data_IF_342346089764
#
_entry.id   IF_342346089764
#
_cell.length_a   1.000
_cell.length_b   1.000
_cell.length_c   1.000
_cell.angle_alpha   90.00
_cell.angle_beta   90.00
_cell.angle_gamma   90.00
#
_symmetry.space_group_name_H-M   'P 1'
#
loop_
_entity.id
_entity.type
_entity.pdbx_description
1 polymer ?
#
# COMPACT_ATOMS: atom_id res chain seq x y z
N UNK A 1 -49.20 -27.92 62.17
CA UNK A 1 -48.36 -28.33 62.16
C UNK A 1 -48.51 -27.85 60.88
N UNK A 2 -48.23 -26.31 59.91
CA UNK A 2 -48.06 -25.77 59.30
C UNK A 2 -46.78 -25.58 58.41
N UNK A 3 -46.73 -26.67 57.33
CA UNK A 3 -45.41 -26.30 56.62
C UNK A 3 -45.15 -25.51 55.66
N UNK A 4 -44.32 -24.47 55.97
CA UNK A 4 -43.92 -23.23 55.07
C UNK A 4 -43.48 -23.63 53.60
N UNK A 5 -43.34 -24.11 53.01
CA UNK A 5 -42.50 -23.88 52.04
C UNK A 5 -41.53 -22.65 50.96
N UNK A 6 -40.34 -22.40 51.39
CA UNK A 6 -39.81 -21.30 51.09
C UNK A 6 -39.25 -21.31 49.22
N UNK A 7 -39.77 -20.37 48.77
CA UNK A 7 -39.52 -20.79 47.21
C UNK A 7 -38.17 -19.54 47.17
N UNK A 8 -37.42 -20.32 46.44
CA UNK A 8 -35.94 -19.69 46.13
C UNK A 8 -36.41 -18.67 44.96
N UNK A 9 -36.21 -18.03 44.44
CA UNK A 9 -36.10 -17.43 43.17
C UNK A 9 -34.38 -16.94 43.16
N UNK A 10 -33.83 -17.91 42.25
CA UNK A 10 -32.70 -17.60 41.55
C UNK A 10 -32.96 -16.42 40.35
N UNK A 11 -32.71 -15.25 40.69
CA UNK A 11 -32.26 -14.40 40.01
C UNK A 11 -30.98 -14.29 38.71
N UNK A 12 -30.87 -15.26 37.64
CA UNK A 12 -30.32 -15.08 36.72
C UNK A 12 -29.99 -13.93 35.83
N UNK A 13 -28.90 -13.04 36.52
CA UNK A 13 -28.92 -11.86 36.15
C UNK A 13 -27.69 -12.09 34.72
N UNK A 14 -28.65 -11.77 33.58
CA UNK A 14 -27.65 -11.75 32.73
C UNK A 14 -26.66 -10.80 32.65
N UNK A 15 -25.39 -10.68 32.78
CA UNK A 15 -24.85 -9.51 32.34
C UNK A 15 -24.29 -9.41 30.80
N UNK A 16 -25.21 -8.69 30.19
CA UNK A 16 -24.63 -8.03 28.65
C UNK A 16 -23.62 -7.66 28.87
N UNK A 17 -21.98 -8.42 28.81
CA UNK A 17 -21.03 -7.52 28.42
C UNK A 17 -20.86 -6.71 26.79
N UNK A 18 -21.86 -5.67 26.73
CA UNK A 18 -21.81 -4.77 25.70
C UNK A 18 -19.95 -4.94 25.62
N UNK A 19 -19.40 -5.68 24.78
CA UNK A 19 -18.21 -5.58 24.07
C UNK A 19 -18.22 -4.24 23.42
N UNK A 20 -17.33 -3.36 23.37
CA UNK A 20 -17.41 -2.18 22.80
C UNK A 20 -16.30 -2.73 21.54
N UNK A 21 -17.09 -2.87 20.60
CA UNK A 21 -16.41 -2.95 19.46
C UNK A 21 -15.28 -2.37 19.08
N UNK A 22 -14.02 -2.11 19.54
CA UNK A 22 -12.49 -1.28 19.36
C UNK A 22 -12.61 -1.25 17.76
N UNK A 23 -13.09 -0.08 17.27
CA UNK A 23 -12.97 0.60 15.65
C UNK A 23 -12.46 -0.65 15.22
N UNK A 24 -12.38 -1.32 14.34
CA UNK A 24 -10.99 -2.41 13.90
C UNK A 24 -10.17 -1.57 12.76
N UNK A 25 -9.12 -1.41 13.53
CA UNK A 25 -8.01 -0.31 12.84
C UNK A 25 -7.77 -1.09 11.33
N UNK A 26 -8.19 -0.66 9.90
CA UNK A 26 -8.39 -1.64 9.19
C UNK A 26 -7.27 -1.39 8.17
N UNK A 27 -6.51 0.41 8.28
CA UNK A 27 -5.04 0.06 7.73
C UNK A 27 -4.37 -0.72 8.53
N UNK A 28 -4.06 -1.42 10.17
CA UNK A 28 -3.23 -2.18 10.17
C UNK A 28 -3.70 -3.56 9.98
N UNK A 29 -5.25 -3.36 9.75
CA UNK A 29 -5.72 -5.29 9.28
C UNK A 29 -4.99 -5.34 8.06
N UNK A 30 -5.33 -4.88 7.45
CA UNK A 30 -5.05 -4.92 5.89
C UNK A 30 -3.48 -5.24 5.75
N UNK A 31 -2.70 -4.62 6.50
CA UNK A 31 -1.04 -4.89 6.56
C UNK A 31 -0.77 -6.08 7.35
N UNK A 32 -1.33 -6.55 8.63
CA UNK A 32 -1.40 -7.97 9.29
C UNK A 32 -1.63 -9.02 8.73
N UNK A 33 -2.78 -9.03 7.96
CA UNK A 33 -3.50 -10.17 6.97
C UNK A 33 -2.59 -10.42 6.08
N UNK A 34 -1.84 -9.67 5.38
CA UNK A 34 -1.05 -9.45 3.50
C UNK A 34 0.56 -9.79 4.64
N UNK A 35 1.25 -9.60 5.86
CA UNK A 35 2.44 -9.59 5.93
C UNK A 35 3.00 -10.73 5.38
N UNK A 36 2.61 -11.89 5.23
CA UNK A 36 3.08 -12.91 4.34
C UNK A 36 3.99 -12.68 3.26
N UNK A 37 3.18 -11.74 2.41
CA UNK A 37 3.88 -10.94 1.06
C UNK A 37 5.09 -10.71 1.49
N UNK A 38 4.80 -9.47 2.54
CA UNK A 38 5.91 -8.37 2.63
C UNK A 38 7.45 -9.36 2.97
N UNK A 39 7.44 -10.68 3.73
CA UNK A 39 8.22 -11.44 4.14
C UNK A 39 8.43 -12.54 2.88
N UNK A 40 8.09 -12.21 1.92
CA UNK A 40 8.62 -12.82 0.63
C UNK A 40 9.45 -12.01 0.15
N UNK A 41 8.69 -10.84 -0.23
CA UNK A 41 9.42 -9.77 -0.76
C UNK A 41 10.97 -9.41 -0.20
N UNK A 42 10.61 -9.20 0.97
CA UNK A 42 11.90 -9.11 1.41
C UNK A 42 13.12 -10.16 1.26
N UNK A 43 12.43 -11.25 0.83
CA UNK A 43 13.20 -12.53 0.49
C UNK A 43 14.09 -12.42 -0.86
N UNK A 44 13.70 -12.11 -2.29
CA UNK A 44 14.10 -12.47 -3.16
C UNK A 44 15.24 -11.53 -3.66
N UNK A 45 16.04 -12.58 -4.53
CA UNK A 45 17.35 -11.96 -5.20
C UNK A 45 17.76 -10.67 -5.11
N UNK A 46 16.85 -10.23 -6.03
CA UNK A 46 17.18 -8.73 -6.24
C UNK A 46 17.53 -7.77 -4.61
N UNK A 47 16.49 -7.97 -3.79
CA UNK A 47 16.73 -7.36 -2.47
C UNK A 47 17.80 -7.85 -1.75
N UNK A 48 17.85 -9.29 -1.60
CA UNK A 48 19.45 -9.47 -0.98
C UNK A 48 20.83 -9.23 -1.59
N UNK A 49 20.69 -8.95 -2.85
CA UNK A 49 22.41 -8.54 -3.69
C UNK A 49 22.24 -7.14 -3.36
N UNK A 50 21.09 -6.24 -3.13
CA UNK A 50 21.36 -4.83 -2.82
C UNK A 50 21.67 -4.88 -1.79
N UNK A 51 21.01 -5.50 -0.81
CA UNK A 51 21.56 -5.39 0.82
C UNK A 51 23.13 -5.50 0.82
N UNK A 52 23.14 -6.30 0.01
CA UNK A 52 25.25 -7.11 0.24
C UNK A 52 25.78 -5.96 -0.29
N UNK A 53 24.92 -5.15 -1.14
CA UNK A 53 25.74 -4.21 -2.45
C UNK A 53 26.55 -5.19 -3.68
N UNK A 54 25.51 -5.71 -3.61
CA UNK A 54 26.71 -7.01 -4.92
C UNK A 54 25.68 -7.21 -5.74
N UNK A 55 24.50 -6.48 -6.09
CA UNK A 55 23.78 -6.63 -6.87
C UNK A 55 24.56 -5.27 -8.43
N UNK A 56 24.35 -6.22 -9.17
CA UNK A 56 24.55 -5.40 -10.85
C UNK A 56 24.21 -4.01 -10.82
N UNK A 57 24.71 -3.45 -11.43
CA UNK A 57 24.51 -1.79 -11.74
C UNK A 57 23.54 -1.49 -12.91
N UNK A 58 23.57 -2.80 -14.11
CA UNK A 58 22.66 -2.67 -14.79
C UNK A 58 21.66 -3.08 -14.52
N UNK A 59 21.57 -4.48 -13.25
CA UNK A 59 20.06 -4.74 -13.16
C UNK A 59 18.95 -3.77 -11.84
N UNK A 60 19.56 -2.82 -11.44
CA UNK A 60 19.12 -1.55 -10.55
C UNK A 60 18.54 -0.97 -11.74
N UNK A 61 19.75 -0.56 -12.90
CA UNK A 61 19.37 0.56 -14.02
C UNK A 61 18.00 0.03 -14.34
N UNK A 62 17.69 -1.14 -14.94
CA UNK A 62 16.61 -1.92 -15.62
C UNK A 62 14.98 -1.78 -14.40
N UNK A 63 15.55 -2.22 -12.83
CA UNK A 63 14.46 -1.78 -12.13
C UNK A 63 14.27 -0.51 -12.31
N UNK A 64 14.58 0.32 -11.86
CA UNK A 64 14.66 1.72 -12.05
C UNK A 64 14.05 2.13 -13.48
N UNK A 65 14.16 2.08 -14.43
CA UNK A 65 13.17 2.29 -15.14
C UNK A 65 12.10 2.02 -15.21
N UNK A 66 11.88 0.87 -15.10
CA UNK A 66 10.55 0.66 -14.46
C UNK A 66 9.54 0.49 -13.48
N UNK A 67 10.54 1.58 -12.37
CA UNK A 67 9.89 1.67 -11.32
C UNK A 67 9.50 3.87 -12.01
N UNK A 68 10.43 4.46 -13.07
CA UNK A 68 9.80 5.39 -13.64
C UNK A 68 8.59 5.23 -14.56
N UNK A 69 8.61 4.56 -15.41
CA UNK A 69 6.99 3.93 -16.34
C UNK A 69 6.12 3.46 -14.82
N UNK A 70 6.13 2.52 -14.06
CA UNK A 70 5.21 2.81 -13.51
C UNK A 70 4.70 4.41 -12.57
N UNK A 71 5.37 5.25 -12.01
CA UNK A 71 5.41 6.04 -11.65
C UNK A 71 4.58 7.44 -12.62
N UNK A 72 5.15 7.21 -13.72
CA UNK A 72 4.77 8.26 -15.22
C UNK A 72 2.98 8.06 -14.85
N UNK A 73 2.68 6.74 -15.24
CA UNK A 73 1.82 6.37 -15.31
C UNK A 73 0.86 6.44 -14.09
N UNK A 74 0.65 5.68 -13.30
CA UNK A 74 0.21 5.98 -11.92
C UNK A 74 -0.13 7.55 -11.90
N UNK A 75 0.54 8.46 -11.99
CA UNK A 75 0.62 10.22 -12.49
C UNK A 75 -0.32 10.39 -13.30
N UNK A 76 -0.70 9.75 -14.29
CA UNK A 76 -1.33 10.47 -15.55
C UNK A 76 -2.84 9.37 -14.87
N UNK A 77 -2.56 8.48 -13.84
CA UNK A 77 -4.09 7.70 -13.45
C UNK A 77 -4.62 8.47 -12.18
N UNK A 78 -3.94 9.27 -11.46
CA UNK A 78 -4.04 10.11 -10.37
C UNK A 78 -4.61 11.53 -10.49
N UNK A 79 -4.00 11.89 -11.96
CA UNK A 79 -4.61 13.22 -12.25
C UNK A 79 -6.49 12.96 -12.89
N UNK A 80 -6.70 11.30 -13.56
CA UNK A 80 -7.39 11.00 -14.14
C UNK A 80 -8.52 11.50 -12.54
N UNK A 81 -8.04 10.47 -11.81
CA UNK A 81 -8.85 10.39 -10.24
C UNK A 81 -8.81 11.43 -9.81
N UNK A 82 -7.91 12.90 -9.43
CA UNK A 82 -8.76 13.74 -8.92
C UNK A 82 -9.33 14.61 -9.56
N UNK A 83 -9.67 14.40 -11.16
CA UNK A 83 -10.76 15.17 -11.54
C UNK A 83 -12.05 14.53 -11.45
N UNK A 84 -11.97 13.78 -12.01
CA UNK A 84 -13.29 12.30 -11.70
C UNK A 84 -14.05 12.57 -9.99
N UNK A 85 -13.47 12.48 -8.92
CA UNK A 85 -13.48 12.46 -7.53
C UNK A 85 -13.93 13.49 -7.18
N UNK A 86 -14.90 14.30 -7.19
CA UNK A 86 -15.85 15.46 -6.30
C UNK A 86 -16.34 15.40 -5.24
N UNK A 87 -16.56 14.22 -4.76
CA UNK A 87 -17.13 13.92 -3.07
C UNK A 87 -16.88 12.20 -2.94
N UNK A 88 -17.00 12.47 -1.52
CA UNK A 88 -16.68 13.29 -0.36
C UNK A 88 -15.28 13.96 -0.66
N UNK A 89 -15.47 14.99 0.27
CA UNK A 89 -13.78 16.18 0.08
C UNK A 89 -12.82 15.71 0.72
N UNK A 90 -12.65 14.60 1.72
CA UNK A 90 -11.64 13.74 1.94
C UNK A 90 -10.98 13.33 1.32
N UNK A 91 -11.87 12.25 0.59
CA UNK A 91 -11.22 11.18 -1.02
C UNK A 91 -10.88 12.57 -2.02
N UNK A 92 -11.55 13.39 -2.52
CA UNK A 92 -11.42 14.23 -3.74
C UNK A 92 -10.12 15.05 -3.21
N UNK A 93 -9.42 15.43 -1.65
CA UNK A 93 -8.49 15.91 -1.46
C UNK A 93 -7.46 14.97 -1.29
N UNK A 94 -7.76 13.72 -0.61
CA UNK A 94 -6.53 12.86 -1.07
C UNK A 94 -6.07 12.56 -2.17
N UNK A 95 -6.83 12.87 -3.56
CA UNK A 95 -6.48 12.35 -4.84
C UNK A 95 -5.78 13.61 -5.62
N UNK A 96 -6.41 14.64 -5.36
CA UNK A 96 -5.81 15.96 -5.45
C UNK A 96 -4.01 15.46 -5.15
N UNK A 97 -4.16 15.58 -3.60
CA UNK A 97 -2.54 15.28 -2.54
C UNK A 97 -1.63 14.19 -3.28
N UNK A 98 -2.33 13.14 -3.35
CA UNK A 98 -1.81 12.28 -4.27
C UNK A 98 -1.32 12.23 -5.36
N UNK A 99 -2.09 12.95 -6.19
CA UNK A 99 -1.25 13.64 -7.69
C UNK A 99 -0.40 14.89 -7.89
N UNK A 100 -0.44 15.31 -6.78
CA UNK A 100 1.08 16.16 -6.33
C UNK A 100 1.98 15.54 -5.98
N UNK A 101 1.89 15.10 -5.03
CA UNK A 101 3.13 14.25 -4.81
C UNK A 101 4.11 12.78 -5.96
N UNK A 102 2.72 12.35 -6.63
CA UNK A 102 3.69 11.75 -7.50
C UNK A 102 4.15 12.38 -8.49
N UNK A 103 3.22 13.30 -9.21
CA UNK A 103 3.92 14.08 -10.34
C UNK A 103 5.35 14.64 -10.31
N UNK A 104 5.78 15.52 -8.53
CA UNK A 104 6.87 15.92 -8.18
C UNK A 104 7.82 15.09 -8.33
N UNK A 105 7.41 13.75 -7.34
CA UNK A 105 8.37 12.76 -7.16
C UNK A 105 8.75 12.20 -8.46
N UNK A 106 7.86 12.16 -9.73
CA UNK A 106 8.42 11.74 -11.25
C UNK A 106 9.03 12.67 -11.78
N UNK A 107 8.90 13.90 -11.56
CA UNK A 107 9.69 15.08 -11.94
C UNK A 107 10.94 15.02 -11.42
N UNK A 108 11.41 15.06 -10.41
CA UNK A 108 12.76 14.31 -9.50
C UNK A 108 13.45 13.39 -10.23
N UNK A 109 12.38 11.83 -10.18
CA UNK A 109 13.08 10.92 -10.64
C UNK A 109 13.65 11.28 -12.07
N UNK A 110 12.84 11.62 -13.23
CA UNK A 110 13.45 12.12 -14.43
C UNK A 110 14.39 13.27 -14.74
N UNK A 111 14.88 14.17 -13.59
CA UNK A 111 15.80 14.82 -13.53
C UNK A 111 17.26 14.59 -12.74
N UNK A 112 17.14 13.19 -11.99
CA UNK A 112 18.10 12.25 -11.33
C UNK A 112 18.71 11.34 -12.96
N UNK A 113 18.03 11.08 -13.52
CA UNK A 113 18.36 9.77 -15.08
C UNK A 113 18.20 10.71 -15.85
N UNK A 114 18.43 11.84 -16.02
CA UNK A 114 18.97 12.85 -16.78
C UNK A 114 17.91 12.41 -18.13
N UNK A 115 16.48 12.01 -17.97
CA UNK A 115 15.33 12.25 -19.22
C UNK A 115 15.01 13.76 -19.31
N UNK A 116 15.05 13.82 -20.78
CA UNK A 116 14.86 15.23 -21.06
C UNK A 116 12.99 15.22 -21.37
N UNK A 117 12.59 14.05 -20.97
CA UNK A 117 10.98 14.03 -21.27
C UNK A 117 10.58 12.61 -20.55
N UNK A 118 9.17 12.16 -21.00
CA UNK A 118 8.76 11.25 -20.84
C UNK A 118 9.35 9.79 -21.85
N UNK A 119 9.92 9.24 -21.32
CA UNK A 119 10.92 8.21 -22.34
C UNK A 119 9.81 7.06 -22.56
N UNK A 120 10.38 6.59 -23.82
CA UNK A 120 9.12 5.32 -24.62
C UNK A 120 10.21 4.02 -23.84
N UNK A 121 9.61 3.32 -22.60
CA UNK A 121 9.72 2.65 -21.73
C UNK A 121 8.85 1.15 -22.06
N UNK A 122 9.55 0.41 -22.54
CA UNK A 122 8.68 -1.38 -22.98
C UNK A 122 8.94 -1.63 -21.24
N UNK A 123 7.17 -1.89 -21.07
CA UNK A 123 7.56 -2.19 -19.61
C UNK A 123 7.28 -4.24 -19.82
N UNK A 124 8.16 -4.24 -18.91
CA UNK A 124 7.99 -5.89 -18.37
C UNK A 124 6.75 -6.59 -18.07
N UNK A 125 6.45 -7.76 -18.25
CA UNK A 125 5.21 -8.65 -18.02
C UNK A 125 4.49 -8.02 -16.72
N UNK A 126 5.27 -8.30 -15.95
CA UNK A 126 5.18 -7.72 -13.92
C UNK A 126 4.65 -6.32 -14.17
N UNK A 127 4.91 -5.41 -14.62
CA UNK A 127 4.66 -3.46 -14.55
C UNK A 127 3.46 -3.86 -15.83
N UNK A 128 3.26 -4.37 -16.14
CA UNK A 128 2.35 -4.54 -17.59
C UNK A 128 0.65 -4.93 -16.63
N UNK A 129 0.94 -5.92 -15.89
CA UNK A 129 0.17 -6.88 -14.91
C UNK A 129 -0.42 -5.74 -13.70
N UNK A 130 0.52 -4.82 -13.04
CA UNK A 130 0.53 -4.20 -11.77
C UNK A 130 -0.37 -3.25 -12.80
N UNK A 131 0.07 -2.38 -13.88
CA UNK A 131 -0.65 -1.25 -13.97
C UNK A 131 -2.21 -1.46 -14.63
N UNK A 132 -2.31 -2.87 -15.24
CA UNK A 132 -3.23 -3.27 -15.80
C UNK A 132 -4.25 -3.03 -14.48
N UNK A 133 -4.29 -3.24 -13.39
CA UNK A 133 -4.83 -3.60 -12.01
C UNK A 133 -5.16 -2.90 -11.48
N UNK A 134 -4.80 -0.86 -11.32
CA UNK A 134 -4.76 -0.08 -11.28
C UNK A 134 -5.74 0.91 -12.35
N UNK A 135 -5.85 0.13 -13.66
CA UNK A 135 -7.03 0.43 -14.46
C UNK A 135 -8.28 -0.16 -14.67
N UNK A 136 -8.49 -1.21 -13.66
CA UNK A 136 -9.60 -1.61 -13.24
C UNK A 136 -10.26 -0.96 -12.45
N UNK A 137 -9.54 -0.81 -11.37
CA UNK A 137 -9.78 -0.38 -9.99
C UNK A 137 -10.58 1.25 -10.23
N UNK A 138 -9.72 1.96 -11.32
CA UNK A 138 -10.24 3.24 -12.17
C UNK A 138 -11.62 3.71 -12.64
N UNK A 139 -12.45 2.37 -12.85
CA UNK A 139 -13.51 2.11 -13.47
C UNK A 139 -14.76 1.90 -12.21
N UNK A 140 -14.05 1.65 -11.21
CA UNK A 140 -14.77 1.12 -9.93
C UNK A 140 -15.13 2.50 -8.68
N UNK A 141 -15.18 2.08 -7.55
CA UNK A 141 -15.34 3.08 -6.62
C UNK A 141 -14.04 3.34 -6.52
N UNK A 142 -13.46 4.76 -6.58
CA UNK A 142 -12.54 5.51 -6.22
C UNK A 142 -11.97 5.48 -4.76
N UNK A 143 -12.42 4.71 -3.59
CA UNK A 143 -11.80 4.60 -2.51
C UNK A 143 -10.80 3.38 -2.66
N UNK A 144 -11.55 2.16 -3.38
CA UNK A 144 -10.50 0.92 -3.81
C UNK A 144 -9.17 1.26 -4.73
N UNK A 145 -9.35 2.16 -5.34
CA UNK A 145 -8.01 3.26 -6.05
C UNK A 145 -7.58 3.38 -4.88
N UNK A 146 -7.63 4.22 -4.13
CA UNK A 146 -7.03 4.65 -2.57
C UNK A 146 -5.89 3.60 -2.09
N UNK A 147 -7.03 2.37 -1.46
CA UNK A 147 -6.79 1.01 -1.30
C UNK A 147 -5.66 0.67 -2.28
N UNK A 148 -5.48 0.29 -3.39
CA UNK A 148 -4.51 0.10 -4.28
C UNK A 148 -2.96 0.65 -4.19
N UNK A 149 -2.95 1.92 -4.06
CA UNK A 149 -1.88 2.71 -3.81
C UNK A 149 -0.87 2.37 -2.59
N UNK A 150 -1.84 2.05 -1.16
CA UNK A 150 -1.16 2.14 0.09
C UNK A 150 -0.24 1.04 -0.65
N UNK A 151 -0.08 -0.35 -0.98
CA UNK A 151 1.10 -0.89 -0.89
C UNK A 151 2.03 -0.61 -0.84
N UNK A 152 2.46 0.26 -2.51
CA UNK A 152 3.90 0.85 -3.21
C UNK A 152 4.28 1.21 -1.55
N UNK A 153 3.54 2.10 -1.05
CA UNK A 153 3.99 3.00 -0.09
C UNK A 153 4.56 2.66 1.25
N UNK A 154 3.63 1.42 1.82
CA UNK A 154 3.94 0.61 2.95
C UNK A 154 4.50 -0.53 2.83
N UNK A 155 4.57 -0.67 1.94
CA UNK A 155 5.80 -1.89 1.57
C UNK A 155 7.20 -1.64 1.52
N UNK A 156 7.10 -0.35 0.59
CA UNK A 156 8.95 0.18 0.25
C UNK A 156 9.65 0.72 1.43
N UNK A 157 8.32 1.35 2.28
CA UNK A 157 9.40 1.94 3.60
C UNK A 157 9.58 0.99 4.28
N UNK A 158 8.82 -0.28 4.39
CA UNK A 158 8.84 -1.21 5.46
C UNK A 158 10.26 -2.31 4.91
N UNK A 159 10.39 -2.13 3.44
CA UNK A 159 11.58 -2.67 3.03
C UNK A 159 13.04 -2.19 3.33
N UNK A 160 12.87 -0.69 3.16
CA UNK A 160 13.66 -0.24 3.53
C UNK A 160 14.40 0.09 5.06
N UNK A 161 13.10 -0.40 5.88
CA UNK A 161 13.73 -0.34 7.54
C UNK A 161 14.01 -1.88 8.19
N UNK A 162 13.84 -2.83 6.89
CA UNK A 162 14.10 -3.85 7.06
C UNK A 162 15.39 -4.66 6.52
N UNK A 163 15.99 -3.91 5.50
CA UNK A 163 17.05 -4.20 4.73
C UNK A 163 18.39 -3.65 5.57
N UNK A 164 19.26 -4.21 5.67
CA UNK A 164 20.42 -3.89 6.26
C UNK A 164 21.49 -3.02 5.25
N UNK A 165 20.97 -2.05 4.31
CA UNK A 165 21.75 -1.28 3.70
C UNK A 165 22.72 -0.41 4.17
N UNK A 166 23.94 -0.15 4.34
CA UNK A 166 24.71 0.65 5.27
C UNK A 166 24.64 2.22 4.34
N UNK A 167 24.99 3.01 4.37
CA UNK A 167 25.64 3.98 4.26
C UNK A 167 26.61 3.69 2.82
N UNK A 168 27.58 3.26 3.29
CA UNK A 168 28.50 2.85 2.63
C UNK A 168 28.38 2.07 1.13
N UNK A 169 26.86 1.65 1.16
CA UNK A 169 26.59 0.41 0.02
C UNK A 169 26.45 1.15 -1.33
N UNK A 170 26.19 0.93 -2.14
CA UNK A 170 25.95 1.99 -3.32
C UNK A 170 24.33 2.17 -3.80
N UNK A 171 23.55 1.16 -2.97
CA UNK A 171 22.00 1.09 -3.05
C UNK A 171 21.67 2.29 -2.07
N UNK A 172 22.32 2.82 -0.88
CA UNK A 172 21.97 3.38 0.25
C UNK A 172 21.25 4.15 -0.01
N UNK A 173 21.06 4.88 -1.16
CA UNK A 173 20.13 6.32 -2.06
C UNK A 173 18.55 5.76 -2.04
N UNK A 174 18.57 4.31 -2.39
CA UNK A 174 17.35 4.18 -2.68
C UNK A 174 16.78 3.74 -0.47
N UNK A 175 17.67 3.31 -0.31
CA UNK A 175 17.02 2.73 1.30
C UNK A 175 16.70 4.29 1.85
N UNK A 176 17.44 5.59 1.78
CA UNK A 176 17.02 6.47 2.55
C UNK A 176 15.86 7.39 2.04
N UNK A 177 15.49 7.19 0.58
CA UNK A 177 14.40 7.75 0.17
C UNK A 177 13.33 7.38 0.83
N UNK A 178 13.15 6.11 0.97
CA UNK A 178 11.99 5.10 0.99
C UNK A 178 11.55 5.12 3.09
N UNK A 179 12.80 4.86 3.92
CA UNK A 179 12.96 4.86 5.16
C UNK A 179 11.90 5.65 6.16
N UNK A 180 11.66 6.88 5.36
CA UNK A 180 11.36 7.66 6.49
C UNK A 180 9.74 8.00 5.74
N UNK A 181 9.11 7.04 5.13
CA UNK A 181 7.73 7.55 4.49
C UNK A 181 6.68 7.55 5.72
N UNK A 182 5.38 8.11 5.45
CA UNK A 182 4.70 8.19 6.74
C UNK A 182 3.49 7.91 5.78
N UNK A 183 3.00 6.74 5.20
CA UNK A 183 1.42 6.08 4.70
C UNK A 183 -0.07 6.30 5.85
N UNK A 184 0.75 5.96 6.78
CA UNK A 184 -0.61 6.16 8.41
C UNK A 184 -0.92 7.70 7.67
N UNK A 185 -0.26 8.65 8.24
CA UNK A 185 -0.53 9.95 8.04
C UNK A 185 -1.51 9.99 6.67
N UNK A 186 -1.85 9.83 5.29
CA UNK A 186 -2.68 10.09 4.47
C UNK A 186 -3.59 8.97 4.22
N UNK A 187 -3.18 7.63 4.80
CA UNK A 187 -4.52 6.70 3.98
C UNK A 187 -4.93 6.38 5.70
N UNK A 188 -4.52 6.29 6.90
CA UNK A 188 -5.28 5.48 8.06
C UNK A 188 -6.72 6.08 8.25
N UNK A 189 -6.90 7.57 8.74
CA UNK A 189 -8.10 8.07 8.92
C UNK A 189 -9.13 7.75 7.48
N UNK A 190 -8.89 7.70 6.42
CA UNK A 190 -9.91 7.70 5.50
C UNK A 190 -10.40 6.48 5.14
N UNK A 191 -9.44 5.19 5.72
CA UNK A 191 -9.55 3.80 5.12
C UNK A 191 -10.80 3.36 6.48
N UNK A 192 -10.18 4.11 7.46
CA UNK A 192 -10.94 3.46 8.88
C UNK A 192 -12.58 4.72 8.77
N UNK A 193 -12.70 5.48 8.17
CA UNK A 193 -13.68 5.96 8.22
C UNK A 193 -14.87 5.56 7.20
N UNK A 194 -14.21 4.93 5.64
CA UNK A 194 -14.89 4.44 5.07
C UNK A 194 -15.45 2.50 4.77
N UNK A 195 -14.16 2.40 5.32
CA UNK A 195 -14.01 0.60 4.95
C UNK A 195 -14.89 0.04 6.65
N UNK A 196 -15.95 0.28 6.72
CA UNK A 196 -16.98 0.33 7.87
C UNK A 196 -17.55 -1.30 7.91
N UNK A 197 -17.89 -1.80 7.25
CA UNK A 197 -18.56 -3.02 6.63
C UNK A 197 -17.28 -4.15 6.18
N UNK A 198 -17.86 -5.43 6.83
CA UNK A 198 -17.11 -7.12 6.65
C UNK A 198 -17.08 -6.51 4.86
N UNK A 199 -17.99 -6.20 3.80
CA UNK A 199 -17.96 -6.40 2.46
C UNK A 199 -16.73 -5.93 2.36
N UNK A 200 -16.94 -4.52 2.74
CA UNK A 200 -16.00 -3.34 2.21
C UNK A 200 -14.24 -3.80 2.58
N UNK A 201 -14.42 -4.30 3.82
CA UNK A 201 -13.08 -4.91 4.21
C UNK A 201 -12.51 -5.56 3.92
N UNK A 202 -13.24 -6.53 3.22
CA UNK A 202 -12.82 -8.17 2.95
C UNK A 202 -12.97 -7.60 0.89
N UNK A 203 -13.18 -6.83 0.43
CA UNK A 203 -12.96 -6.00 -1.05
C UNK A 203 -11.74 -5.17 -0.74
N UNK A 204 -11.28 -4.74 0.37
CA UNK A 204 -10.31 -3.71 0.30
C UNK A 204 -9.25 -4.73 1.00
N UNK A 205 -9.05 -5.50 1.60
CA UNK A 205 -7.87 -6.31 1.46
C UNK A 205 -7.67 -7.33 -0.19
N UNK A 206 -8.72 -7.84 -0.18
CA UNK A 206 -8.64 -8.42 -1.80
C UNK A 206 -7.51 -7.61 -3.01
N UNK A 207 -8.07 -6.19 -2.61
CA UNK A 207 -7.44 -5.08 -3.63
C UNK A 207 -5.77 -4.93 -3.40
N UNK A 208 -5.60 -4.92 -1.46
CA UNK A 208 -4.65 -4.59 -1.34
C UNK A 208 -3.59 -6.02 -0.93
N UNK A 209 -4.37 -7.11 -1.00
CA UNK A 209 -3.49 -8.68 -1.30
C UNK A 209 -3.05 -8.21 -2.58
N UNK A 210 -3.83 -8.38 -3.52
CA UNK A 210 -3.39 -8.02 -5.21
C UNK A 210 -1.90 -7.58 -5.83
N UNK A 211 -2.69 -6.16 -5.30
CA UNK A 211 -0.97 -4.77 -5.22
C UNK A 211 0.24 -5.25 -4.49
N UNK A 212 -0.17 -6.31 -2.98
CA UNK A 212 1.01 -6.46 -2.84
C UNK A 212 1.92 -7.42 -3.22
N UNK A 213 0.88 -9.05 -4.05
CA UNK A 213 1.70 -9.96 -5.03
C UNK A 213 1.77 -8.67 -5.89
N UNK A 214 1.69 -7.84 -6.71
CA UNK A 214 2.38 -7.16 -7.93
C UNK A 214 3.06 -6.22 -7.69
N UNK A 215 3.53 -5.64 -6.24
CA UNK A 215 4.70 -5.51 -5.78
C UNK A 215 5.82 -6.40 -5.79
N UNK A 216 5.70 -7.83 -4.70
CA UNK A 216 6.69 -8.45 -4.99
C UNK A 216 7.54 -9.13 -6.27
N UNK A 217 6.34 -9.47 -7.47
CA UNK A 217 6.43 -9.46 -8.69
C UNK A 217 7.37 -8.64 -9.17
N UNK A 218 6.85 -7.36 -9.30
CA UNK A 218 8.20 -6.56 -9.41
C UNK A 218 9.49 -6.81 -8.79
N UNK A 219 9.71 -6.64 -7.58
CA UNK A 219 11.16 -6.89 -7.33
C UNK A 219 11.61 -7.99 -7.33
N UNK A 220 11.10 -9.45 -7.90
CA UNK A 220 11.23 -10.64 -8.20
C UNK A 220 11.61 -11.14 -9.42
N UNK A 221 10.81 -10.12 -10.38
CA UNK A 221 11.42 -10.35 -11.99
C UNK A 221 12.70 -8.86 -12.36
N UNK A 222 13.01 -8.22 -11.70
CA UNK A 222 13.93 -7.19 -11.58
C UNK A 222 15.56 -7.67 -11.30
#
# INVERSE_FOLDING_TARGET
MKTVALLCLCFVCFSYSLAISSVEDVYENLWEKNKDIANKTIGVDFLRQMERGSLQAERYVNFTIQDISYLLKVTKMLKKMSIKVTKPDDLRDFMKGRYSSYKSFAEVMLSQYFFKGEPAIQQTPAMRKYLSFYRELMKGDPLYFAVGLLPCSRLWMWLANNLNILPTNAYYTWRSDNMNGHPEKHYKALLNKYLNTPENVAKANFVFRTQMQNEHDFFFTS
#
